data_IF_177737514268
#
_entry.id   IF_177737514268
#
_cell.length_a   1.000
_cell.length_b   1.000
_cell.length_c   1.000
_cell.angle_alpha   90.00
_cell.angle_beta   90.00
_cell.angle_gamma   90.00
#
_symmetry.space_group_name_H-M   'P 1'
#
loop_
_entity.id
_entity.type
_entity.pdbx_description
1 polymer ?
#
# COMPACT_ATOMS: atom_id res chain seq x y z
N UNK A 1 26.37 15.27 -2.22
CA UNK A 1 25.22 14.49 -1.41
C UNK A 1 24.13 15.26 -0.88
N UNK A 2 23.09 15.87 -0.94
CA UNK A 2 22.59 16.83 -0.18
C UNK A 2 22.07 16.46 1.28
N UNK A 3 21.89 16.68 1.94
CA UNK A 3 21.84 16.02 3.75
C UNK A 3 20.17 15.56 3.70
N UNK A 4 19.54 16.57 3.11
CA UNK A 4 17.88 15.83 2.89
C UNK A 4 17.32 15.09 2.17
N UNK A 5 18.24 14.51 1.23
CA UNK A 5 18.07 13.50 0.67
C UNK A 5 18.76 12.45 0.99
N UNK A 6 19.53 12.49 2.18
CA UNK A 6 20.19 11.27 2.91
C UNK A 6 18.79 10.66 3.78
N UNK A 7 18.23 11.95 4.38
CA UNK A 7 17.17 11.99 5.39
C UNK A 7 15.61 11.17 4.93
N UNK A 8 15.94 12.28 3.89
CA UNK A 8 14.95 11.36 3.11
C UNK A 8 14.63 9.37 2.65
N UNK A 9 15.72 9.41 2.54
CA UNK A 9 16.36 8.16 1.86
C UNK A 9 15.99 6.93 3.18
N UNK A 10 16.46 7.19 3.98
CA UNK A 10 16.49 6.61 5.96
C UNK A 10 14.79 6.43 5.96
N UNK A 11 14.04 7.50 6.39
CA UNK A 11 12.44 7.60 6.79
C UNK A 11 12.14 6.45 5.68
N UNK A 12 12.61 6.52 4.34
CA UNK A 12 11.92 5.73 2.80
C UNK A 12 12.27 4.11 3.80
N UNK A 13 13.11 4.04 3.95
CA UNK A 13 13.92 2.67 4.22
C UNK A 13 13.43 2.48 5.35
N UNK A 14 12.91 2.50 6.49
CA UNK A 14 12.19 2.67 7.48
C UNK A 14 10.78 2.00 7.50
N UNK A 15 10.07 3.01 6.77
CA UNK A 15 8.37 3.05 6.50
C UNK A 15 8.73 1.77 5.28
N UNK A 16 9.38 1.21 4.61
CA UNK A 16 9.68 0.12 4.19
C UNK A 16 9.42 -1.31 4.25
N UNK A 17 10.29 -1.01 5.64
CA UNK A 17 10.61 -1.86 6.60
C UNK A 17 9.22 -2.43 7.55
N UNK A 18 8.16 -1.43 7.77
CA UNK A 18 6.40 -2.19 7.83
C UNK A 18 6.05 -2.67 6.72
N UNK A 19 6.61 -1.48 5.74
CA UNK A 19 5.34 -2.20 4.38
C UNK A 19 5.41 -4.08 4.35
N UNK A 20 7.26 -4.14 4.15
CA UNK A 20 6.94 -6.19 4.02
C UNK A 20 6.56 -6.31 5.48
N UNK A 21 6.70 -6.09 6.87
CA UNK A 21 5.97 -6.78 7.99
C UNK A 21 4.35 -6.53 7.93
N UNK A 22 4.05 -5.58 7.05
CA UNK A 22 2.26 -5.53 7.03
C UNK A 22 1.97 -6.77 6.19
N UNK A 23 3.12 -7.36 5.67
CA UNK A 23 2.01 -8.72 4.24
C UNK A 23 3.07 -9.75 5.22
N UNK A 24 3.83 -9.68 6.17
CA UNK A 24 3.92 -11.20 6.75
C UNK A 24 2.49 -10.93 7.79
N UNK A 25 2.06 -10.00 8.30
CA UNK A 25 1.11 -10.04 8.84
C UNK A 25 -0.52 -11.02 9.06
N UNK A 26 -1.40 -11.98 9.49
CA UNK A 26 -2.73 -12.65 9.35
C UNK A 26 -3.50 -11.77 9.40
N UNK A 27 -3.45 -10.85 10.21
CA UNK A 27 -5.24 -10.34 10.99
C UNK A 27 -5.21 -8.78 10.48
N UNK A 28 -6.01 -8.80 9.63
CA UNK A 28 -6.70 -7.42 8.82
C UNK A 28 -6.35 -6.43 9.57
N UNK A 29 -6.76 -6.05 10.89
CA UNK A 29 -6.66 -4.82 11.57
C UNK A 29 -5.39 -4.59 12.00
N UNK A 30 -4.36 -5.69 12.31
CA UNK A 30 -3.12 -5.60 12.69
C UNK A 30 -2.09 -5.06 11.11
N UNK A 31 -2.34 -5.49 10.20
CA UNK A 31 -1.97 -5.20 8.78
C UNK A 31 -2.19 -3.54 8.52
N UNK A 32 -4.03 -3.18 8.60
CA UNK A 32 -3.78 -1.70 8.78
C UNK A 32 -2.91 -0.71 9.92
N UNK A 33 -2.52 -1.54 10.65
CA UNK A 33 -2.13 -1.14 11.74
C UNK A 33 -0.61 -0.56 11.15
N UNK A 34 -0.21 -1.60 10.91
CA UNK A 34 1.86 -1.75 10.35
C UNK A 34 1.38 -0.31 8.76
N UNK A 35 0.29 -0.91 8.17
CA UNK A 35 0.16 0.12 6.90
C UNK A 35 0.28 1.74 7.28
N UNK A 36 -0.02 1.88 8.32
CA UNK A 36 -0.36 3.52 9.00
C UNK A 36 0.72 3.98 9.22
N UNK A 37 0.97 3.10 9.88
CA UNK A 37 2.70 3.44 10.45
C UNK A 37 3.81 3.66 9.04
N UNK A 38 4.02 2.59 8.27
CA UNK A 38 4.65 2.76 6.73
C UNK A 38 3.61 3.97 6.09
N UNK A 39 2.41 3.97 5.56
CA UNK A 39 2.26 5.43 5.18
C UNK A 39 2.57 7.00 5.53
N UNK A 40 2.02 6.79 6.90
CA UNK A 40 3.02 8.22 7.24
C UNK A 40 3.84 8.21 7.26
N UNK A 41 4.93 7.46 7.56
CA UNK A 41 6.72 7.76 6.99
C UNK A 41 6.71 7.92 5.32
N UNK A 42 6.03 6.96 4.39
CA UNK A 42 6.19 7.52 3.07
C UNK A 42 5.49 8.51 2.90
N UNK A 43 4.74 9.29 3.14
CA UNK A 43 4.28 10.36 3.52
C UNK A 43 5.57 11.85 2.96
N UNK A 44 5.96 11.82 4.89
CA UNK A 44 7.59 12.44 5.04
C UNK A 44 8.28 12.28 4.23
N UNK A 45 8.42 10.80 3.87
CA UNK A 45 9.94 10.89 2.64
C UNK A 45 9.51 11.66 1.26
N UNK A 46 8.26 11.11 0.74
CA UNK A 46 7.78 11.72 -0.53
C UNK A 46 7.81 13.41 -0.10
N UNK A 47 7.68 14.01 0.96
CA UNK A 47 7.69 15.56 1.16
C UNK A 47 9.26 15.67 1.16
N UNK A 48 9.66 15.69 1.34
CA UNK A 48 11.24 15.62 1.56
C UNK A 48 12.16 15.56 0.52
N UNK A 49 11.88 14.61 -0.69
CA UNK A 49 12.58 14.16 -1.67
C UNK A 49 11.48 14.02 -3.09
N UNK A 50 10.44 15.48 -2.59
CA UNK A 50 9.84 15.74 -4.25
C UNK A 50 8.58 15.15 -4.54
N UNK A 51 8.40 14.08 -4.22
CA UNK A 51 7.54 13.21 -4.59
C UNK A 51 6.09 12.60 -4.74
N UNK A 52 5.71 14.31 -5.16
CA UNK A 52 4.09 14.81 -5.07
C UNK A 52 2.72 14.03 -4.84
N UNK A 53 2.72 12.98 -6.29
CA UNK A 53 1.65 12.18 -6.49
C UNK A 53 2.16 10.94 -5.57
N UNK A 54 3.16 10.56 -5.31
CA UNK A 54 3.28 9.56 -4.17
C UNK A 54 2.96 10.13 -2.62
N UNK A 55 3.08 11.16 -2.21
CA UNK A 55 2.53 11.86 -1.42
C UNK A 55 0.84 11.95 -1.24
N UNK A 56 0.20 12.22 -2.74
CA UNK A 56 -1.29 12.27 -2.48
C UNK A 56 -2.20 10.93 -2.68
N UNK A 57 -1.24 9.81 -3.31
CA UNK A 57 -1.72 8.71 -2.86
C UNK A 57 -1.69 7.99 -1.38
N UNK A 58 -0.51 8.44 -0.75
CA UNK A 58 -0.30 7.44 0.37
C UNK A 58 -1.09 8.28 1.62
N UNK A 59 -1.47 9.55 1.45
CA UNK A 59 -2.45 10.18 2.24
C UNK A 59 -3.69 9.69 1.96
N UNK A 60 -4.23 9.64 1.11
CA UNK A 60 -6.06 8.89 0.73
C UNK A 60 -5.98 7.57 1.36
N UNK A 61 -4.79 6.28 0.99
CA UNK A 61 -4.38 5.33 1.80
C UNK A 61 -4.30 5.48 3.14
N UNK A 62 -3.93 6.54 3.72
CA UNK A 62 -3.88 6.85 5.31
C UNK A 62 -5.82 6.79 5.75
N UNK A 63 -5.97 7.97 5.40
CA UNK A 63 -7.48 8.43 5.29
C UNK A 63 -8.41 7.24 4.90
N UNK A 64 -8.51 6.01 3.77
CA UNK A 64 -9.05 5.03 4.01
C UNK A 64 -8.81 4.15 4.76
N UNK A 65 -7.21 3.63 5.58
CA UNK A 65 -7.58 3.03 6.62
C UNK A 65 -8.40 3.17 7.65
N UNK A 66 -8.11 4.65 8.29
CA UNK A 66 -8.42 5.23 9.62
C UNK A 66 -9.79 5.05 9.36
N UNK A 67 -10.78 5.46 8.15
CA UNK A 67 -11.84 5.55 8.38
C UNK A 67 -12.71 4.18 8.28
N UNK A 68 -11.85 3.06 7.48
CA UNK A 68 -12.25 1.71 7.42
C UNK A 68 -12.15 0.99 8.80
N UNK A 69 -11.24 1.59 9.56
CA UNK A 69 -11.15 1.14 11.02
C UNK A 69 -12.10 1.66 12.18
N UNK A 70 -12.65 3.11 11.77
CA UNK A 70 -13.61 3.34 12.52
C UNK A 70 -15.15 2.85 12.28
N UNK A 71 -15.16 1.94 11.00
CA UNK A 71 -16.01 1.67 10.28
C UNK A 71 -17.14 2.73 9.79
N UNK A 72 -16.85 3.55 9.06
CA UNK A 72 -17.47 4.92 8.75
C UNK A 72 -17.07 4.32 6.99
N UNK A 73 -16.06 3.63 6.20
CA UNK A 73 -15.88 3.89 4.97
C UNK A 73 -17.20 3.21 4.59
N UNK A 74 -18.40 4.00 4.14
CA UNK A 74 -19.46 3.61 3.63
C UNK A 74 -19.38 3.56 1.67
N UNK A 75 -19.79 3.24 0.47
CA UNK A 75 -19.95 3.38 -0.53
C UNK A 75 -19.50 4.80 -1.25
N UNK A 76 -20.74 5.73 -0.68
CA UNK A 76 -20.39 7.20 -0.83
C UNK A 76 -18.37 7.69 -0.61
N UNK A 77 -18.25 6.95 0.94
CA UNK A 77 -17.22 7.72 1.28
C UNK A 77 -16.18 7.53 0.41
N UNK A 78 -16.15 6.18 0.02
CA UNK A 78 -15.15 5.23 -1.11
C UNK A 78 -15.53 6.40 -2.11
N UNK A 79 -16.33 6.39 -3.10
CA UNK A 79 -16.44 7.32 -4.04
C UNK A 79 -15.98 8.52 -3.81
N UNK A 80 -15.95 9.58 -2.83
CA UNK A 80 -15.85 11.08 -2.52
C UNK A 80 -14.06 10.85 -2.53
N UNK A 81 -13.46 9.81 -1.93
CA UNK A 81 -12.10 9.84 -1.66
C UNK A 81 -11.32 9.34 -2.60
N UNK A 82 -12.28 8.64 -3.59
CA UNK A 82 -11.28 8.26 -4.76
C UNK A 82 -11.14 9.42 -5.69
N UNK A 83 -12.36 10.06 -6.03
CA UNK A 83 -12.71 11.56 -7.23
C UNK A 83 -11.76 12.27 -6.18
N UNK A 84 -11.81 12.65 -4.83
CA UNK A 84 -10.58 14.05 -4.64
C UNK A 84 -9.31 13.48 -4.50
N UNK A 85 -8.92 12.55 -4.39
CA UNK A 85 -7.82 12.26 -4.59
C UNK A 85 -7.45 12.06 -6.09
N UNK A 86 -8.22 11.34 -6.95
CA UNK A 86 -7.96 11.52 -8.32
C UNK A 86 -7.85 12.96 -9.08
N UNK A 87 -8.71 13.46 -8.47
CA UNK A 87 -8.48 15.03 -9.07
C UNK A 87 -7.40 16.25 -8.58
N UNK A 88 -7.07 15.65 -7.59
CA UNK A 88 -5.80 16.13 -6.99
C UNK A 88 -4.43 15.85 -7.46
N UNK A 89 -4.07 14.70 -7.82
CA UNK A 89 -3.66 13.75 -8.48
C UNK A 89 -3.16 14.48 -9.84
N UNK A 90 -4.27 14.07 -10.84
CA UNK A 90 -4.31 14.80 -11.78
C UNK A 90 -4.16 16.02 -12.13
N UNK A 91 -4.26 17.33 -10.86
CA UNK A 91 -3.76 18.70 -11.33
C UNK A 91 -2.44 18.69 -10.80
N UNK A 92 -1.72 17.83 -10.13
CA UNK A 92 -0.31 18.08 -9.57
C UNK A 92 0.23 17.41 -10.18
N UNK A 93 0.08 16.31 -11.23
CA UNK A 93 0.60 15.04 -11.40
C UNK A 93 1.80 15.81 -12.54
N UNK A 94 3.37 15.80 -12.05
CA UNK A 94 4.48 15.97 -13.35
C UNK A 94 4.81 14.75 -13.94
N UNK A 95 4.12 13.50 -13.74
CA UNK A 95 4.65 12.07 -14.13
C UNK A 95 3.93 11.78 -15.88
N UNK A 96 2.95 12.46 -15.65
CA UNK A 96 2.37 12.38 -16.93
C UNK A 96 1.13 10.66 -17.22
N UNK A 97 1.17 9.96 -17.58
CA UNK A 97 0.35 8.39 -17.53
C UNK A 97 0.68 7.99 -16.38
N UNK A 98 2.13 7.79 -15.79
CA UNK A 98 2.51 7.02 -15.22
C UNK A 98 2.51 6.73 -13.51
N UNK A 99 1.52 8.61 -13.23
CA UNK A 99 1.10 9.01 -12.31
C UNK A 99 0.11 8.63 -11.54
N UNK A 100 -0.87 7.55 -13.27
CA UNK A 100 -2.42 7.20 -12.68
C UNK A 100 -1.94 6.06 -12.00
N UNK A 101 -0.70 4.40 -12.13
CA UNK A 101 -0.50 4.09 -11.34
C UNK A 101 -1.20 3.69 -10.21
N UNK A 102 -0.43 4.15 -9.20
CA UNK A 102 -0.49 4.33 -8.19
C UNK A 102 -2.13 4.76 -7.33
N UNK A 103 -2.91 5.80 -8.89
CA UNK A 103 -4.47 6.31 -8.30
C UNK A 103 -4.93 4.99 -8.70
N UNK A 104 -4.90 4.27 -9.38
CA UNK A 104 -5.86 2.68 -9.90
C UNK A 104 -5.54 2.03 -8.93
N UNK A 105 -4.34 1.86 -8.48
CA UNK A 105 -3.87 0.46 -7.26
C UNK A 105 -4.76 1.01 -5.57
N UNK A 106 -4.73 2.21 -5.87
CA UNK A 106 -5.25 3.06 -4.24
C UNK A 106 -7.05 2.91 -4.48
N UNK A 107 -7.42 3.37 -5.75
CA UNK A 107 -8.91 2.48 -6.06
C UNK A 107 -9.40 1.51 -5.67
N UNK A 108 -8.60 0.68 -6.65
CA UNK A 108 -8.76 -0.48 -6.52
C UNK A 108 -9.06 -1.24 -5.01
N UNK A 109 -8.01 -0.79 -4.25
CA UNK A 109 -8.05 -0.60 -2.83
C UNK A 109 -9.51 -0.62 -2.22
N UNK A 110 -9.66 0.71 -2.32
CA UNK A 110 -10.94 1.14 -1.31
C UNK A 110 -12.05 0.80 -2.03
N UNK A 111 -12.00 0.13 -2.88
CA UNK A 111 -13.05 -0.53 -3.03
C UNK A 111 -13.72 -1.90 -2.91
N UNK A 112 -11.87 -2.47 -2.71
CA UNK A 112 -12.15 -4.42 -2.57
C UNK A 112 -11.72 -4.41 -0.90
N UNK A 113 -11.39 -3.09 -0.28
CA UNK A 113 -10.93 -3.23 1.08
C UNK A 113 -11.71 -3.81 1.69
N UNK A 114 -13.27 -3.98 1.59
CA UNK A 114 -14.12 -4.82 2.96
C UNK A 114 -14.33 -6.26 2.59
N UNK A 115 -13.74 -6.87 2.01
CA UNK A 115 -13.03 -8.30 2.26
C UNK A 115 -12.96 -9.46 2.93
N UNK A 116 -13.87 -9.66 3.82
CA UNK A 116 -14.14 -10.32 4.92
C UNK A 116 -12.88 -11.76 4.93
N UNK A 117 -12.98 -12.31 3.99
CA UNK A 117 -11.84 -13.12 3.45
C UNK A 117 -10.37 -12.60 3.83
N UNK A 118 -9.44 -12.81 4.52
CA UNK A 118 -8.46 -12.44 5.00
C UNK A 118 -7.29 -13.16 3.74
N UNK A 119 -7.67 -14.29 3.20
CA UNK A 119 -6.85 -14.67 1.65
C UNK A 119 -6.94 -13.90 0.57
N UNK A 120 -8.49 -13.54 0.37
CA UNK A 120 -9.10 -12.66 -0.86
C UNK A 120 -7.96 -10.96 -0.32
N UNK A 121 -8.16 -10.56 0.98
CA UNK A 121 -7.24 -9.51 1.38
C UNK A 121 -6.14 -9.57 1.18
N UNK A 122 -5.52 -10.74 1.35
CA UNK A 122 -4.04 -10.77 0.86
C UNK A 122 -3.43 -10.76 -0.87
N UNK A 123 -3.99 -11.03 -1.22
CA UNK A 123 -4.48 -11.05 -2.87
C UNK A 123 -4.57 -10.09 -3.08
N UNK A 124 -5.59 -9.25 -3.25
CA UNK A 124 -5.86 -7.33 -3.13
C UNK A 124 -4.88 -7.06 -2.81
N UNK A 125 -4.15 -6.99 -1.51
CA UNK A 125 -2.60 -6.44 -1.28
C UNK A 125 -1.50 -6.64 -2.48
N UNK A 126 -1.60 -8.07 -2.63
CA UNK A 126 -0.64 -8.71 -4.07
C UNK A 126 -1.15 -7.78 -5.07
N UNK A 127 -2.21 -7.53 -5.52
CA UNK A 127 -2.45 -6.98 -6.88
C UNK A 127 -2.21 -5.44 -6.32
N UNK A 128 -2.43 -4.68 -5.46
CA UNK A 128 -2.04 -3.29 -5.48
C UNK A 128 -0.53 -3.02 -5.27
N UNK A 129 -0.07 -3.77 -4.63
CA UNK A 129 1.79 -3.54 -4.57
C UNK A 129 2.26 -3.46 -6.20
N UNK A 130 2.17 -5.25 -7.08
CA UNK A 130 2.14 -4.81 -8.24
C UNK A 130 2.01 -3.77 -9.15
N UNK A 131 1.04 -3.18 -8.87
CA UNK A 131 1.14 -1.71 -9.31
C UNK A 131 1.67 -0.88 -8.34
N UNK A 132 1.89 -0.70 -7.89
CA UNK A 132 3.30 0.25 -6.90
C UNK A 132 4.90 -0.41 -7.75
N UNK A 133 4.60 -1.73 -7.91
CA UNK A 133 6.45 -2.10 -8.29
C UNK A 133 6.21 -1.54 -9.54
N UNK A 134 5.62 -2.05 -10.38
CA UNK A 134 5.78 -1.75 -11.75
C UNK A 134 6.11 0.38 -12.06
N UNK A 135 4.87 0.87 -11.47
CA UNK A 135 4.93 2.46 -10.87
C UNK A 135 6.26 2.97 -10.54
N UNK A 136 6.87 1.90 -9.65
CA UNK A 136 8.41 2.71 -9.09
C UNK A 136 9.40 2.36 -9.47
N UNK A 137 8.92 0.91 -10.38
CA UNK A 137 10.22 0.50 -11.70
C UNK A 137 10.13 1.82 -12.41
N UNK A 138 9.31 2.32 -13.04
CA UNK A 138 8.92 3.03 -14.58
C UNK A 138 9.85 4.36 -13.69
N UNK A 139 9.45 4.72 -12.69
CA UNK A 139 9.81 6.14 -12.45
C UNK A 139 11.42 6.11 -11.99
N UNK A 140 11.84 4.87 -11.96
CA UNK A 140 13.26 4.51 -11.01
C UNK A 140 13.76 4.77 -10.18
N UNK A 141 12.18 4.70 -8.92
CA UNK A 141 12.68 4.28 -7.53
C UNK A 141 12.72 3.08 -7.27
N UNK A 142 14.24 2.46 -7.21
CA UNK A 142 14.41 1.27 -7.10
C UNK A 142 14.29 0.40 -5.65
N UNK A 143 14.48 1.84 -4.78
CA UNK A 143 14.77 0.94 -3.19
C UNK A 143 13.27 0.98 -2.89
N UNK A 144 12.33 1.64 -3.38
CA UNK A 144 10.62 1.38 -3.09
C UNK A 144 10.29 0.10 -4.14
N UNK A 145 10.64 0.00 -5.03
CA UNK A 145 10.62 -1.28 -6.02
C UNK A 145 10.81 -2.49 -5.57
N UNK A 146 12.19 -2.70 -4.90
CA UNK A 146 12.36 -3.42 -4.02
C UNK A 146 11.69 -4.08 -2.68
N UNK A 147 11.04 -2.97 -1.99
CA UNK A 147 10.28 -3.38 -0.70
C UNK A 147 9.10 -4.00 -1.17
N UNK A 148 8.41 -2.99 -2.48
CA UNK A 148 7.11 -3.93 -2.87
C UNK A 148 7.22 -5.17 -3.40
N UNK A 149 8.48 -5.19 -4.09
CA UNK A 149 8.78 -6.81 -4.43
C UNK A 149 8.63 -7.75 -3.00
N UNK A 150 9.69 -7.33 -2.15
CA UNK A 150 9.42 -8.23 -1.17
C UNK A 150 8.19 -8.39 -0.17
N UNK A 151 7.60 -7.34 -0.38
CA UNK A 151 5.93 -7.40 0.28
C UNK A 151 5.07 -8.43 -0.56
N UNK A 152 5.38 -8.26 -1.73
CA UNK A 152 4.43 -9.22 -2.65
C UNK A 152 4.67 -10.44 -2.24
N UNK A 153 6.30 -11.07 -2.41
CA UNK A 153 6.80 -12.59 -1.80
C UNK A 153 6.44 -12.87 -0.37
N UNK A 154 6.11 -11.28 0.84
CA UNK A 154 5.81 -11.76 1.80
C UNK A 154 4.55 -11.96 2.01
N UNK A 155 3.15 -11.42 1.57
CA UNK A 155 2.51 -12.01 1.16
C UNK A 155 1.89 -13.16 0.82
N UNK A 156 2.79 -13.75 -0.25
CA UNK A 156 2.78 -15.06 -1.55
C UNK A 156 2.67 -16.11 -0.15
N UNK A 157 4.21 -16.13 0.79
CA UNK A 157 4.39 -16.78 1.35
C UNK A 157 3.37 -17.43 3.02
N UNK A 158 2.74 -16.70 3.30
CA UNK A 158 1.60 -16.42 4.46
C UNK A 158 0.69 -17.00 3.74
N UNK A 159 -0.10 -16.63 2.58
CA UNK A 159 -0.93 -17.30 1.31
C UNK A 159 -0.58 -18.84 1.34
N UNK A 160 0.45 -19.34 1.23
CA UNK A 160 0.54 -20.60 0.95
C UNK A 160 0.63 -21.32 2.51
N UNK A 161 1.08 -20.67 3.72
CA UNK A 161 1.47 -21.13 5.12
C UNK A 161 -0.05 -21.41 5.25
N UNK A 162 -1.05 -20.43 4.68
CA UNK A 162 -2.23 -20.70 5.55
C UNK A 162 -3.16 -21.43 4.94
N UNK A 163 -2.52 -22.18 3.57
CA UNK A 163 -3.16 -22.97 2.64
C UNK A 163 -2.75 -24.53 3.70
N UNK A 164 -1.25 -24.74 3.56
CA UNK A 164 -0.97 -25.77 3.92
C UNK A 164 -1.53 -26.51 5.56
N UNK A 165 -1.59 -24.97 6.13
CA UNK A 165 -2.05 -25.13 7.98
C UNK A 165 -3.68 -25.97 7.71
N UNK A 166 -4.20 -25.37 6.61
CA UNK A 166 -6.04 -26.05 6.61
C UNK A 166 -5.69 -27.75 6.21
N UNK A 167 -4.90 -28.01 5.07
CA UNK A 167 -5.20 -28.89 4.28
C UNK A 167 -4.43 -30.01 5.83
N UNK A 168 -3.94 -29.96 6.50
CA UNK A 168 -3.46 -30.71 7.65
C UNK A 168 -4.03 -31.12 8.84
N UNK A 169 -5.33 -29.86 8.83
CA UNK A 169 -6.25 -29.80 10.31
C UNK A 169 -7.18 -30.80 9.36
N UNK A 170 -7.32 -30.72 8.24
CA UNK A 170 -8.76 -31.33 7.50
C UNK A 170 -8.21 -32.98 7.19
N UNK A 171 -6.85 -33.20 7.17
CA UNK A 171 -6.45 -34.56 7.34
C UNK A 171 -6.03 -34.86 8.50
N UNK A 172 -6.44 -34.63 9.54
CA UNK A 172 -6.08 -35.18 10.72
C UNK A 172 -7.51 -35.59 11.23
N UNK A 173 -8.93 -35.57 10.76
CA UNK A 173 -9.79 -35.29 11.31
C UNK A 173 -10.65 -36.58 10.08
#
# INVERSE_FOLDING_TARGET
MNKTLIIGNAVALLASLFMVYSGILKKKNQILIAQNVQIILLIISNIILGGISGAISNTAGLIRNLLYQKKWLKMPIKIALTLISSIIAIKLNTEGIIGYLPLLANAVYIFLMDLKDVKKFKLLLIATMTMWLIYDTLIKSYTSATFDFATIVANIVVLIKMQTNKDKIINEK
#
